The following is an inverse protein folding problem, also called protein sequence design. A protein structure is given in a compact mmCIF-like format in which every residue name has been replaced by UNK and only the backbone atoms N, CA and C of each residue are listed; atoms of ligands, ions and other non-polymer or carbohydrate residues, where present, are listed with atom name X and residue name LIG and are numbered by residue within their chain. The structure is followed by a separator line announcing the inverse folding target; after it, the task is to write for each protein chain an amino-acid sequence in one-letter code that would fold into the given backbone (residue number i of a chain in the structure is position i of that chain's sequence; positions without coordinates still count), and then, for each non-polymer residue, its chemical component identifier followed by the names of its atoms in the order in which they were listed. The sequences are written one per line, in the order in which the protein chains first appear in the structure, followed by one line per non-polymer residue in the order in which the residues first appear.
data_IF_538344287906
#
_entry.id   IF_538344287906
#
_cell.length_a   1.000
_cell.length_b   1.000
_cell.length_c   1.000
_cell.angle_alpha   90.00
_cell.angle_beta   90.00
_cell.angle_gamma   90.00
#
_symmetry.space_group_name_H-M   'P 1'
#
loop_
_entity.id
_entity.type
_entity.pdbx_description
1 polymer ?
#
# COMPACT_ATOMS: atom_id res chain seq x y z
N UNK A 1 -1.19 -11.37 -10.15
CA UNK A 1 -3.14 -11.29 -9.80
C UNK A 1 -2.84 -9.16 -10.06
N UNK A 2 -3.64 -8.98 -10.96
CA UNK A 2 -3.67 -7.54 -11.36
C UNK A 2 -3.64 -6.58 -10.38
N UNK A 3 -2.95 -5.16 -9.93
CA UNK A 3 -3.33 -4.32 -8.93
C UNK A 3 -4.92 -3.54 -9.40
N UNK A 4 -5.52 -3.75 -10.34
CA UNK A 4 -6.73 -3.05 -11.07
C UNK A 4 -7.72 -3.46 -11.20
N UNK A 5 -7.55 -5.55 -10.81
CA UNK A 5 -8.86 -6.06 -10.81
C UNK A 5 -9.24 -6.13 -8.92
N UNK A 6 -7.90 -5.86 -8.26
CA UNK A 6 -8.38 -5.49 -6.91
C UNK A 6 -9.29 -4.81 -5.74
N UNK A 7 -10.16 -5.17 -5.32
CA UNK A 7 -10.65 -4.10 -4.28
C UNK A 7 -9.89 -3.16 -3.63
N UNK A 8 -10.28 -2.29 -3.07
CA UNK A 8 -9.61 -0.88 -2.09
C UNK A 8 -8.94 -2.06 -0.60
N UNK A 9 -9.90 -3.25 -0.04
CA UNK A 9 -9.30 -3.81 0.91
C UNK A 9 -8.46 -4.73 0.72
N UNK A 10 -8.40 -5.61 -0.66
CA UNK A 10 -7.37 -6.37 -0.77
C UNK A 10 -6.04 -5.41 -1.07
N UNK A 11 -6.62 -4.13 -1.67
CA UNK A 11 -4.91 -3.07 -2.28
C UNK A 11 -4.78 -3.20 -0.61
N UNK A 12 -5.00 -2.79 0.13
CA UNK A 12 -4.84 -2.16 1.66
C UNK A 12 -4.27 -3.32 2.60
N UNK A 13 -4.12 -4.93 2.28
CA UNK A 13 -3.83 -5.66 2.79
C UNK A 13 -2.83 -6.02 2.08
N UNK A 14 -2.36 -5.77 0.91
CA UNK A 14 -1.17 -5.26 0.07
C UNK A 14 -0.32 -4.59 0.46
N UNK A 15 -0.98 -3.29 0.82
CA UNK A 15 0.00 -2.17 1.43
C UNK A 15 0.85 -2.76 2.93
N UNK A 16 -0.37 -2.93 3.44
CA UNK A 16 0.12 -3.43 5.07
C UNK A 16 1.27 -4.29 4.69
N UNK A 17 0.57 -5.39 3.79
CA UNK A 17 2.49 -6.44 4.12
C UNK A 17 3.14 -5.84 3.45
N UNK A 18 3.70 -5.33 1.91
CA UNK A 18 4.57 -4.41 1.69
C UNK A 18 5.38 -3.58 2.84
N UNK A 19 4.40 -2.66 3.42
CA UNK A 19 5.28 -1.77 4.50
C UNK A 19 5.72 -2.86 6.00
N UNK A 20 4.65 -3.53 6.34
CA UNK A 20 5.65 -4.87 7.17
C UNK A 20 7.23 -5.05 6.68
N UNK A 21 6.86 -5.32 5.51
CA UNK A 21 8.35 -5.90 4.66
C UNK A 21 9.13 -5.23 4.60
N UNK A 22 8.87 -3.66 4.50
CA UNK A 22 10.03 -2.73 4.11
C UNK A 22 10.94 -2.89 5.29
N UNK A 23 9.63 -2.43 6.41
CA UNK A 23 10.46 -2.39 8.06
C UNK A 23 11.04 -3.66 8.50
N UNK A 24 10.97 -4.51 7.62
CA UNK A 24 11.08 -5.81 8.56
C UNK A 24 10.51 -6.83 9.80
N UNK A 25 9.35 -6.48 9.74
CA UNK A 25 8.46 -7.07 10.54
C UNK A 25 7.70 -8.19 10.13
N UNK A 26 8.00 -8.27 8.80
CA UNK A 26 7.72 -9.68 7.71
C UNK A 26 8.20 -10.04 6.89
N UNK A 27 8.25 -11.35 6.55
CA UNK A 27 8.76 -11.91 5.22
C UNK A 27 7.49 -12.35 4.03
N UNK A 28 6.62 -11.83 4.60
CA UNK A 28 5.20 -12.39 4.14
C UNK A 28 5.02 -11.23 3.60
N UNK A 29 4.93 -10.50 2.03
CA UNK A 29 4.87 -9.34 1.58
C UNK A 29 4.82 -9.87 0.10
N UNK A 30 4.40 -8.81 -1.19
CA UNK A 30 4.21 -9.31 -1.98
C UNK A 30 5.52 -8.88 -2.83
N UNK A 31 5.77 -9.85 -3.92
CA UNK A 31 6.97 -9.34 -4.53
C UNK A 31 7.42 -8.42 -5.26
N UNK A 32 8.88 -8.51 -5.26
CA UNK A 32 9.11 -7.11 -6.73
C UNK A 32 8.43 -6.65 -7.69
N UNK A 33 7.54 -7.66 -8.01
CA UNK A 33 7.12 -7.64 -9.24
C UNK A 33 5.68 -7.16 -9.24
N UNK A 34 5.18 -7.51 -8.84
CA UNK A 34 3.73 -7.60 -7.59
C UNK A 34 3.79 -5.40 -6.84
N UNK A 35 5.07 -5.76 -6.13
CA UNK A 35 5.16 -4.38 -5.64
C UNK A 35 5.22 -3.18 -6.41
N UNK A 36 6.00 -3.27 -7.77
CA UNK A 36 6.14 -2.64 -8.84
C UNK A 36 4.72 -2.17 -9.28
N UNK A 37 3.83 -2.90 -9.95
CA UNK A 37 2.78 -3.00 -10.53
C UNK A 37 1.88 -2.19 -9.48
N UNK A 38 1.70 -2.39 -8.17
CA UNK A 38 0.97 -1.76 -7.13
C UNK A 38 1.21 -0.21 -7.06
N UNK A 39 2.87 0.05 -6.58
CA UNK A 39 3.46 1.56 -7.07
C UNK A 39 2.82 2.29 -8.13
N UNK A 40 2.80 1.76 -9.02
CA UNK A 40 2.96 2.48 -11.07
C UNK A 40 1.29 2.53 -11.04
N UNK A 41 0.09 1.08 -10.25
CA UNK A 41 -1.29 1.62 -10.36
C UNK A 41 -2.11 2.81 -9.64
N UNK A 42 -1.09 2.71 -7.98
CA UNK A 42 -1.75 3.69 -6.78
C UNK A 42 -1.26 5.07 -7.29
N UNK A 43 -0.31 5.43 -7.99
CA UNK A 43 0.36 6.46 -8.35
C UNK A 43 -0.29 7.31 -9.23
N UNK A 44 -0.80 6.23 -10.58
CA UNK A 44 -1.43 7.25 -11.59
C UNK A 44 -3.63 7.21 -11.18
N UNK A 45 -3.25 6.30 -9.94
CA UNK A 45 -4.69 6.16 -9.78
C UNK A 45 -5.07 7.02 -8.06
N UNK A 46 -5.16 8.14 -7.98
CA UNK A 46 -4.74 9.20 -6.30
C UNK A 46 -6.15 8.57 -5.96
N UNK A 47 -7.99 8.52 -6.77
CA UNK A 47 -8.74 8.20 -6.41
C UNK A 47 -9.01 6.63 -5.41
N UNK A 48 -8.21 5.37 -6.31
CA UNK A 48 -7.68 4.28 -5.77
C UNK A 48 -7.03 4.28 -4.85
N UNK A 49 -6.27 5.13 -4.76
CA UNK A 49 -4.62 5.26 -3.44
C UNK A 49 -5.82 5.86 -2.37
N UNK A 50 -6.76 6.60 -2.32
CA UNK A 50 -7.15 7.28 -1.20
C UNK A 50 -8.47 6.23 -0.59
N UNK A 51 -8.97 5.63 -1.26
CA UNK A 51 -9.97 4.52 -1.12
C UNK A 51 -9.13 3.37 -0.14
N UNK A 52 -7.86 2.70 -1.01
CA UNK A 52 -7.08 1.68 -0.39
C UNK A 52 -6.47 2.32 0.77
N UNK A 53 -5.66 3.32 1.10
CA UNK A 53 -5.29 4.47 2.39
C UNK A 53 -6.58 4.39 3.30
N UNK A 54 -7.69 4.65 3.21
CA UNK A 54 -8.93 4.59 3.75
C UNK A 54 -9.28 3.34 4.76
N UNK A 55 -9.11 1.89 3.96
CA UNK A 55 -9.02 0.58 4.34
C UNK A 55 -8.18 -0.07 4.90
N UNK A 56 -6.86 0.45 4.83
CA UNK A 56 -5.78 0.44 5.49
C UNK A 56 -5.70 0.94 6.66
N UNK A 57 -6.08 2.45 6.84
CA UNK A 57 -6.50 3.11 8.44
C UNK A 57 -7.24 2.25 9.35
N UNK A 58 -8.44 1.87 8.62
CA UNK A 58 -9.24 0.22 9.55
C UNK A 58 -8.84 -0.56 10.11
N UNK A 59 -7.78 -1.32 9.27
CA UNK A 59 -6.93 -2.40 9.34
C UNK A 59 -5.59 -2.27 10.49
N UNK A 60 -4.88 -0.49 10.68
CA UNK A 60 -4.31 -0.09 11.33
C UNK A 60 -4.60 0.13 12.78
N UNK A 61 -5.65 0.57 12.51
CA UNK A 61 -6.78 0.56 14.31
C UNK A 61 -7.23 -0.51 14.88
N UNK A 62 -7.25 -1.43 13.73
CA UNK A 62 -7.60 -3.10 14.85
C UNK A 62 -6.38 -3.94 14.99
N UNK A 63 -5.32 -3.39 14.36
CA UNK A 63 -4.11 -4.32 14.36
C UNK A 63 -3.04 -3.00 15.64
N UNK A 64 -2.99 -2.30 15.79
CA UNK A 64 -1.92 -1.26 16.70
C UNK A 64 -0.43 -1.32 16.83
N UNK A 65 -0.12 -2.13 15.27
CA UNK A 65 1.14 -1.80 14.99
C UNK A 65 1.86 -0.59 14.43
N UNK A 66 1.09 -0.44 13.67
CA UNK A 66 1.43 0.53 12.70
C UNK A 66 1.31 2.19 13.09
N UNK A 67 1.96 3.43 13.16
CA UNK A 67 1.60 4.38 13.35
C UNK A 67 1.10 5.22 11.75
N UNK A 68 -0.28 5.60 12.09
CA UNK A 68 -0.86 6.44 10.63
C UNK A 68 0.35 7.20 9.82
N UNK A 69 0.89 8.07 10.49
CA UNK A 69 1.50 9.06 10.25
C UNK A 69 2.70 8.45 9.35
N UNK A 70 3.09 7.80 9.68
CA UNK A 70 4.45 7.15 9.07
C UNK A 70 3.87 6.15 7.79
N UNK A 71 2.58 5.75 8.20
CA UNK A 71 2.15 5.11 6.86
C UNK A 71 2.15 5.85 5.86
N UNK A 72 1.15 7.00 6.17
CA UNK A 72 0.67 7.73 5.30
C UNK A 72 2.49 8.69 4.20
N UNK A 73 3.22 8.81 5.02
CA UNK A 73 4.19 9.11 4.83
C UNK A 73 5.11 8.09 3.35
N UNK A 74 5.04 6.82 4.20
CA UNK A 74 5.59 5.57 3.31
C UNK A 74 4.67 5.76 1.68
N UNK A 75 3.37 5.90 2.31
CA UNK A 75 2.37 5.51 1.07
C UNK A 75 2.86 6.89 -0.11
N UNK A 76 3.33 8.02 0.29
CA UNK A 76 3.13 9.44 -0.36
C UNK A 76 4.48 9.41 -1.21
N UNK A 77 5.65 8.88 -0.68
CA UNK A 77 6.44 9.75 -0.71
C UNK A 77 7.74 8.27 -0.79
N UNK A 78 7.63 7.33 -0.48
CA UNK A 78 8.33 5.83 -0.10
C UNK A 78 8.32 4.69 -1.07
N UNK A 79 6.79 4.66 -1.44
CA UNK A 79 6.11 3.66 -1.91
C UNK A 79 5.91 3.80 -3.13
N UNK A 80 4.84 5.11 -3.53
CA UNK A 80 4.10 5.26 -4.91
C UNK A 80 5.54 6.18 -5.63
N UNK A 81 5.64 5.71 -6.98
CA UNK A 81 6.37 6.42 -8.01
C UNK A 81 5.34 7.86 -8.34
N UNK A 82 5.87 8.85 -8.78
CA UNK A 82 4.87 9.87 -9.93
C UNK A 82 4.93 9.11 -10.95
N UNK A 83 3.94 9.29 -11.33
CA UNK A 83 3.10 8.82 -12.36
C UNK A 83 3.93 9.52 -13.66
N UNK A 84 4.76 9.02 -14.80
CA UNK A 84 4.97 9.83 -15.67
C UNK A 84 4.08 10.20 -16.76
N UNK A 85 4.10 11.25 -16.71
CA UNK A 85 3.38 11.87 -18.07
C UNK A 85 3.58 11.42 -19.36
#
# INVERSE_FOLDING_TARGET
MHPRDLTPVELADLLDAAHRQDRGLSREGPDLELRGELADFLGCHPDVQAEAWAAWQELMTEGGDIEEDEAEYWLDVEFVEPCPQ
#
